data_IF_872454728475
#
_entry.id   IF_872454728475
#
_cell.length_a   1.000
_cell.length_b   1.000
_cell.length_c   1.000
_cell.angle_alpha   90.00
_cell.angle_beta   90.00
_cell.angle_gamma   90.00
#
_symmetry.space_group_name_H-M   'P 1'
#
loop_
_entity.id
_entity.type
_entity.pdbx_description
1 polymer ?
#
# COMPACT_ATOMS: atom_id res chain seq x y z
N UNK A 1 -18.45 2.62 -42.57
CA UNK A 1 -19.62 3.32 -43.13
C UNK A 1 -20.56 1.85 -44.38
N UNK A 2 -21.22 1.14 -43.37
CA UNK A 2 -21.63 0.19 -45.07
C UNK A 2 -23.50 0.71 -44.90
N UNK A 3 -24.05 1.07 -45.99
CA UNK A 3 -25.53 1.40 -46.42
C UNK A 3 -26.11 0.15 -47.10
N UNK A 4 -27.07 -0.10 -46.25
CA UNK A 4 -28.06 -0.92 -46.73
C UNK A 4 -29.44 -0.47 -46.78
N UNK A 5 -30.25 -0.73 -47.71
CA UNK A 5 -31.76 0.09 -47.77
C UNK A 5 -32.00 1.30 -47.05
N UNK A 6 -31.15 2.16 -47.32
CA UNK A 6 -31.72 3.91 -47.31
C UNK A 6 -32.02 4.22 -46.05
N UNK A 7 -31.29 3.44 -44.88
CA UNK A 7 -31.80 3.54 -43.24
C UNK A 7 -30.34 3.60 -42.88
N UNK A 8 -29.91 4.46 -42.81
CA UNK A 8 -28.78 4.40 -41.29
C UNK A 8 -29.49 4.01 -40.06
N UNK A 9 -29.59 3.00 -39.71
CA UNK A 9 -29.55 1.86 -38.75
C UNK A 9 -28.23 1.67 -37.97
N UNK A 10 -27.72 2.67 -36.93
CA UNK A 10 -26.61 2.02 -35.94
C UNK A 10 -26.99 0.84 -35.53
N UNK A 11 -26.07 -0.05 -36.00
CA UNK A 11 -25.59 -1.37 -35.58
C UNK A 11 -25.26 -1.14 -34.27
N UNK A 12 -25.94 -1.59 -32.66
CA UNK A 12 -25.61 -1.13 -31.69
C UNK A 12 -23.86 -1.66 -31.22
N UNK A 13 -23.53 0.10 -31.66
CA UNK A 13 -22.16 -0.07 -31.93
C UNK A 13 -21.43 -0.92 -30.71
N UNK A 14 -20.63 -1.72 -30.76
CA UNK A 14 -19.81 -2.35 -29.26
C UNK A 14 -19.01 -1.01 -29.00
N UNK A 15 -18.83 -1.07 -27.74
CA UNK A 15 -18.76 -0.08 -27.14
C UNK A 15 -17.74 -0.23 -27.52
N UNK A 16 -16.28 0.69 -27.76
CA UNK A 16 -15.00 0.61 -27.69
C UNK A 16 -14.23 1.34 -26.65
N UNK A 17 -13.49 1.02 -25.57
CA UNK A 17 -12.77 1.97 -24.98
C UNK A 17 -11.29 2.49 -25.90
N UNK A 18 -10.93 3.67 -25.15
CA UNK A 18 -10.04 4.43 -26.00
C UNK A 18 -8.58 3.20 -26.22
N UNK A 19 -8.91 2.34 -25.59
CA UNK A 19 -7.51 1.15 -25.60
C UNK A 19 -7.79 -0.11 -26.68
N UNK A 20 -8.90 0.50 -27.75
CA UNK A 20 -9.60 -0.40 -28.82
C UNK A 20 -9.97 -2.03 -27.95
N UNK A 21 -10.57 -1.90 -26.73
CA UNK A 21 -11.14 -3.25 -26.53
C UNK A 21 -12.78 -2.94 -27.06
N UNK A 22 -13.35 -4.10 -27.40
CA UNK A 22 -14.48 -4.08 -27.85
C UNK A 22 -15.43 -4.83 -26.28
N UNK A 23 -16.14 -3.88 -25.95
CA UNK A 23 -17.31 -4.32 -25.20
C UNK A 23 -18.83 -4.47 -25.07
N UNK A 24 -19.56 -5.43 -24.66
CA UNK A 24 -21.21 -5.22 -25.14
C UNK A 24 -21.61 -4.15 -25.11
N UNK A 25 -22.69 -3.70 -25.78
CA UNK A 25 -23.62 -3.07 -26.12
C UNK A 25 -24.00 -2.32 -24.59
N UNK A 26 -24.16 -2.67 -23.38
CA UNK A 26 -24.65 -2.93 -22.44
C UNK A 26 -23.32 -2.08 -21.33
N UNK A 27 -22.26 -1.63 -22.09
CA UNK A 27 -21.33 -1.65 -21.24
C UNK A 27 -21.74 0.20 -20.66
N UNK A 28 -21.49 0.32 -19.65
CA UNK A 28 -22.55 2.17 -19.86
C UNK A 28 -21.20 2.34 -18.93
N UNK A 29 -20.29 3.45 -18.43
CA UNK A 29 -19.79 4.28 -17.24
C UNK A 29 -20.29 5.65 -17.25
N UNK A 30 -20.30 6.18 -15.95
CA UNK A 30 -21.10 7.08 -15.48
C UNK A 30 -19.87 8.18 -16.01
N UNK A 31 -20.58 9.34 -15.93
CA UNK A 31 -19.74 10.83 -16.09
C UNK A 31 -19.38 10.99 -14.95
N UNK A 32 -17.72 11.52 -14.63
CA UNK A 32 -17.36 11.80 -13.61
C UNK A 32 -16.29 12.68 -13.95
N UNK A 33 -16.62 13.50 -13.07
CA UNK A 33 -15.37 15.12 -12.71
C UNK A 33 -13.80 14.36 -12.06
N UNK A 34 -13.96 13.04 -11.06
CA UNK A 34 -13.11 12.50 -11.00
C UNK A 34 -13.23 11.45 -10.74
N UNK A 35 -12.29 10.43 -10.92
CA UNK A 35 -11.77 9.06 -10.73
C UNK A 35 -11.38 8.57 -9.25
N UNK A 36 -12.19 8.03 -8.73
CA UNK A 36 -11.62 7.53 -7.50
C UNK A 36 -10.05 6.47 -8.05
N UNK A 37 -9.59 6.01 -6.70
CA UNK A 37 -8.23 4.89 -6.93
C UNK A 37 -8.33 4.05 -8.07
N UNK A 38 -7.51 4.12 -8.98
CA UNK A 38 -7.29 3.29 -10.26
C UNK A 38 -7.85 1.91 -9.47
N UNK A 39 -6.95 1.52 -8.68
CA UNK A 39 -7.53 0.08 -8.27
C UNK A 39 -8.56 -0.42 -7.89
N UNK A 40 -9.29 0.65 -7.34
CA UNK A 40 -11.01 0.16 -7.34
C UNK A 40 -12.01 0.29 -8.43
N UNK A 41 -11.48 0.63 -10.13
CA UNK A 41 -12.02 0.55 -10.91
C UNK A 41 -11.81 -1.10 -11.46
N UNK A 42 -11.04 -1.13 -11.35
CA UNK A 42 -10.55 -2.73 -12.13
C UNK A 42 -11.42 -3.65 -11.86
N UNK A 43 -12.11 -4.78 -12.90
CA UNK A 43 -13.05 -5.66 -13.29
C UNK A 43 -14.25 -4.76 -13.12
N UNK A 44 -14.35 -3.39 -13.37
CA UNK A 44 -15.81 -2.73 -13.21
C UNK A 44 -15.34 -1.52 -14.98
N UNK A 45 -17.24 -1.35 -14.99
CA UNK A 45 -17.12 -0.60 -16.31
C UNK A 45 -16.22 0.47 -16.24
N UNK A 46 -16.20 1.40 -17.27
CA UNK A 46 -14.80 2.15 -17.33
C UNK A 46 -15.58 3.15 -17.07
N UNK A 47 -15.09 4.47 -16.37
CA UNK A 47 -15.37 6.15 -15.95
C UNK A 47 -15.24 6.69 -16.81
N UNK A 48 -16.19 7.61 -17.54
CA UNK A 48 -16.32 8.67 -18.56
C UNK A 48 -15.88 10.06 -17.78
N UNK A 49 -14.61 10.29 -18.01
CA UNK A 49 -13.84 11.58 -18.21
C UNK A 49 -13.95 12.48 -19.07
N UNK A 50 -14.15 13.73 -19.43
CA UNK A 50 -14.13 14.64 -20.31
C UNK A 50 -14.14 13.82 -21.34
N UNK A 51 -15.80 13.33 -21.46
CA UNK A 51 -16.44 12.79 -23.20
C UNK A 51 -15.33 11.19 -23.45
N UNK A 52 -14.28 10.84 -22.57
CA UNK A 52 -13.49 9.88 -22.51
C UNK A 52 -13.61 8.78 -22.06
N UNK A 53 -14.26 7.18 -22.53
CA UNK A 53 -14.18 6.20 -21.63
C UNK A 53 -12.89 5.62 -21.53
N UNK A 54 -12.60 5.85 -19.76
CA UNK A 54 -11.06 5.30 -19.47
C UNK A 54 -11.85 4.03 -18.16
N UNK A 55 -11.06 3.07 -18.86
CA UNK A 55 -11.13 1.81 -18.09
C UNK A 55 -10.23 1.54 -16.67
N UNK A 56 -10.78 0.71 -15.48
CA UNK A 56 -9.28 1.11 -14.50
C UNK A 56 -8.15 0.37 -14.68
N UNK A 57 -7.98 -0.65 -15.89
CA UNK A 57 -7.09 -0.91 -16.28
C UNK A 57 -6.20 0.59 -17.54
N UNK A 58 -6.73 0.64 -17.75
CA UNK A 58 -5.79 2.65 -18.17
C UNK A 58 -5.29 3.49 -17.25
N UNK A 59 -6.48 3.35 -16.16
CA UNK A 59 -5.98 4.67 -15.06
C UNK A 59 -4.74 3.84 -14.44
N UNK A 60 -4.65 2.90 -14.23
CA UNK A 60 -3.44 1.74 -13.90
C UNK A 60 -2.43 2.42 -14.11
N UNK A 61 -2.41 2.41 -15.90
CA UNK A 61 -1.21 2.38 -16.77
C UNK A 61 -0.96 4.04 -16.68
N UNK A 62 -2.00 5.31 -16.83
CA UNK A 62 -1.82 6.45 -15.94
C UNK A 62 -1.29 6.44 -14.81
N UNK A 63 -1.76 5.86 -13.97
CA UNK A 63 -1.10 6.58 -12.53
C UNK A 63 0.35 5.70 -12.30
N UNK A 64 0.73 4.73 -12.82
CA UNK A 64 2.31 4.05 -12.69
C UNK A 64 2.86 4.83 -13.79
N UNK A 65 3.00 5.56 -14.43
CA UNK A 65 3.79 6.29 -15.63
C UNK A 65 4.80 7.72 -15.65
N UNK A 66 4.80 8.05 -14.15
CA UNK A 66 5.32 8.93 -13.52
C UNK A 66 6.65 7.99 -13.03
N UNK A 67 6.17 7.04 -12.08
CA UNK A 67 7.48 6.06 -11.92
C UNK A 67 8.26 5.43 -12.76
N UNK A 68 8.05 4.81 -13.83
CA UNK A 68 7.87 4.56 -15.22
C UNK A 68 9.75 5.69 -15.58
N UNK A 69 9.04 6.49 -16.24
CA UNK A 69 9.68 7.55 -16.28
C UNK A 69 10.83 8.26 -15.24
N UNK A 70 10.59 7.91 -13.90
CA UNK A 70 11.92 8.24 -13.12
C UNK A 70 12.48 7.07 -13.29
N UNK A 71 12.41 5.92 -13.61
CA UNK A 71 13.18 4.89 -13.59
C UNK A 71 13.85 4.84 -14.58
N UNK A 72 13.55 5.10 -15.49
CA UNK A 72 14.10 5.22 -17.03
C UNK A 72 15.43 6.56 -16.90
N UNK A 73 14.45 7.68 -16.72
CA UNK A 73 15.74 8.36 -15.95
C UNK A 73 16.61 7.87 -14.95
N UNK A 74 16.42 7.67 -14.22
CA UNK A 74 17.74 7.15 -12.99
C UNK A 74 18.28 6.24 -13.15
N UNK A 75 18.27 4.87 -14.69
CA UNK A 75 18.86 3.92 -14.80
C UNK A 75 19.36 4.40 -16.20
N UNK A 76 18.94 5.62 -16.67
CA UNK A 76 19.48 5.63 -18.17
C UNK A 76 18.59 4.33 -19.63
N UNK A 77 17.67 3.74 -19.23
CA UNK A 77 16.90 3.14 -19.92
C UNK A 77 15.68 2.78 -19.19
N UNK A 78 14.74 2.94 -20.58
CA UNK A 78 13.50 2.15 -20.00
C UNK A 78 13.51 1.04 -19.67
N UNK A 79 12.76 0.44 -18.17
CA UNK A 79 12.37 -0.85 -17.60
C UNK A 79 11.87 -1.93 -18.51
N UNK A 80 12.30 -2.88 -18.79
CA UNK A 80 11.51 -3.55 -19.36
C UNK A 80 10.91 -5.32 -18.72
N UNK A 81 11.05 -4.82 -17.62
CA UNK A 81 10.36 -5.98 -16.44
C UNK A 81 9.66 -5.18 -15.58
N UNK A 82 7.90 -5.59 -15.48
CA UNK A 82 7.13 -4.70 -14.16
C UNK A 82 6.69 -5.97 -13.14
N UNK A 83 6.92 -5.54 -12.01
CA UNK A 83 6.53 -6.64 -11.40
C UNK A 83 5.29 -6.19 -10.54
N UNK A 84 3.93 -6.33 -10.47
CA UNK A 84 2.81 -5.64 -9.87
C UNK A 84 2.67 -6.47 -8.52
N UNK A 85 2.70 -6.16 -7.62
CA UNK A 85 2.31 -6.48 -5.74
C UNK A 85 0.77 -6.20 -6.27
N UNK A 86 0.00 -7.03 -5.65
CA UNK A 86 -1.67 -6.93 -5.39
C UNK A 86 -1.61 -7.87 -4.05
N UNK A 87 -3.01 -6.78 -3.52
CA UNK A 87 -3.39 -7.58 -1.72
C UNK A 87 -3.94 -9.12 -2.32
N UNK A 88 -3.68 -10.00 -1.57
CA UNK A 88 -4.13 -11.34 -1.85
C UNK A 88 -5.42 -11.94 -1.65
N UNK A 89 -6.44 -10.66 -0.92
CA UNK A 89 -8.14 -10.94 -1.05
C UNK A 89 -8.66 -10.02 -2.66
N UNK A 90 -7.85 -9.49 -3.48
CA UNK A 90 -8.53 -9.09 -4.58
C UNK A 90 -8.89 -10.93 -5.44
N UNK A 91 -10.37 -10.68 -6.24
CA UNK A 91 -10.73 -12.33 -7.27
C UNK A 91 -9.93 -11.99 -8.08
N UNK A 92 -9.85 -12.90 -8.67
CA UNK A 92 -9.14 -13.22 -9.89
C UNK A 92 -9.23 -12.68 -10.98
N UNK A 93 -10.55 -11.98 -11.56
CA UNK A 93 -10.95 -10.96 -12.41
C UNK A 93 -9.81 -9.99 -12.00
N UNK A 94 -9.89 -8.70 -10.92
CA UNK A 94 -8.84 -8.01 -10.65
C UNK A 94 -8.07 -8.09 -10.59
N UNK A 95 -7.09 -8.76 -10.30
CA UNK A 95 -5.76 -9.50 -10.69
C UNK A 95 -5.68 -9.69 -12.10
N UNK A 96 -6.59 -10.45 -12.98
CA UNK A 96 -6.13 -10.41 -14.51
C UNK A 96 -6.10 -8.97 -15.45
N UNK A 97 -7.42 -8.14 -14.58
CA UNK A 97 -6.85 -7.01 -15.35
C UNK A 97 -6.11 -6.31 -14.68
N UNK A 98 -5.59 -6.04 -13.53
CA UNK A 98 -4.31 -5.72 -13.09
C UNK A 98 -2.93 -6.29 -14.26
N UNK A 99 -2.76 -7.29 -14.36
CA UNK A 99 -2.10 -8.05 -15.18
C UNK A 99 -1.95 -7.38 -16.42
N UNK A 100 -3.03 -7.35 -17.57
CA UNK A 100 -3.30 -6.79 -18.23
C UNK A 100 -2.88 -5.08 -18.55
N UNK A 101 -3.18 -4.25 -17.63
CA UNK A 101 -2.61 -3.14 -17.26
C UNK A 101 -1.44 -3.42 -16.93
N UNK A 102 -0.64 -3.90 -16.41
CA UNK A 102 0.99 -3.82 -16.43
C UNK A 102 1.33 -4.18 -17.61
N UNK A 103 0.86 -5.03 -18.59
CA UNK A 103 1.42 -5.91 -19.33
C UNK A 103 1.42 -4.80 -21.05
N UNK A 104 0.67 -4.04 -20.92
CA UNK A 104 0.64 -2.94 -21.61
C UNK A 104 1.80 -1.78 -21.41
N UNK A 105 2.25 -2.11 -20.62
CA UNK A 105 3.58 -1.06 -19.91
C UNK A 105 5.05 -1.68 -20.50
N UNK A 106 5.06 -2.72 -20.30
CA UNK A 106 6.55 -3.73 -20.28
C UNK A 106 5.86 -4.72 -21.40
N UNK A 107 7.21 -4.77 -21.79
CA UNK A 107 7.31 -6.48 -22.66
C UNK A 107 7.20 -7.73 -21.69
N UNK A 108 7.81 -7.47 -20.35
CA UNK A 108 7.80 -8.85 -19.34
C UNK A 108 7.09 -8.08 -18.63
N UNK A 109 6.04 -8.87 -17.63
CA UNK A 109 5.22 -8.48 -16.63
C UNK A 109 5.00 -9.83 -15.38
N UNK A 110 5.30 -9.90 -14.31
CA UNK A 110 4.79 -10.57 -13.59
C UNK A 110 4.12 -9.96 -12.30
N UNK A 111 2.99 -11.05 -11.40
CA UNK A 111 2.42 -10.20 -10.41
C UNK A 111 3.12 -11.46 -9.14
N UNK A 112 3.06 -10.67 -7.93
CA UNK A 112 3.02 -11.25 -7.04
C UNK A 112 2.20 -10.99 -5.67
N UNK A 113 1.56 -11.74 -4.74
CA UNK A 113 0.42 -11.40 -3.75
C UNK A 113 1.48 -10.53 -2.93
N UNK A 114 1.31 -9.43 -2.42
CA UNK A 114 1.29 -8.75 -1.20
C UNK A 114 2.05 -9.85 0.22
N UNK A 115 1.83 -10.74 0.83
CA UNK A 115 2.25 -11.39 1.85
C UNK A 115 3.39 -12.29 1.61
N UNK A 116 3.50 -12.71 0.10
CA UNK A 116 4.56 -13.26 -0.23
C UNK A 116 6.08 -12.33 -0.69
N UNK A 117 5.63 -11.22 -1.42
CA UNK A 117 6.16 -10.36 -1.69
C UNK A 117 6.86 -9.75 0.44
N UNK A 118 6.13 -9.69 1.18
CA UNK A 118 6.31 -9.62 2.21
C UNK A 118 7.75 -10.39 2.59
N UNK A 119 6.81 -12.08 2.69
CA UNK A 119 7.93 -12.80 2.93
C UNK A 119 9.25 -13.04 2.48
N UNK A 120 9.48 -12.99 1.21
CA UNK A 120 10.79 -12.51 0.50
C UNK A 120 11.43 -11.68 0.57
N UNK A 121 11.09 -10.17 1.34
CA UNK A 121 12.10 -9.53 1.86
C UNK A 121 12.39 -9.84 3.48
N UNK A 122 11.55 -10.45 4.23
CA UNK A 122 11.79 -10.34 5.76
C UNK A 122 13.07 -11.50 6.11
N UNK A 123 14.23 -11.00 6.79
CA UNK A 123 15.00 -11.94 6.74
C UNK A 123 14.66 -13.15 8.02
N UNK A 124 15.46 -14.27 7.75
CA UNK A 124 14.88 -15.44 8.89
C UNK A 124 15.66 -15.21 10.72
N UNK A 125 14.85 -15.01 11.50
CA UNK A 125 15.11 -14.56 12.52
C UNK A 125 16.61 -15.71 12.88
N UNK A 126 17.25 -15.13 14.21
CA UNK A 126 18.31 -16.00 14.69
C UNK A 126 17.44 -16.91 15.94
N UNK A 127 16.29 -16.26 16.52
CA UNK A 127 15.86 -17.13 18.03
C UNK A 127 14.36 -17.14 17.88
N UNK A 128 13.61 -17.30 16.44
CA UNK A 128 12.47 -17.70 16.64
C UNK A 128 12.30 -18.05 15.58
N UNK A 129 11.13 -19.25 15.39
CA UNK A 129 10.68 -20.13 14.24
C UNK A 129 10.04 -19.16 13.28
N UNK A 130 9.64 -18.18 13.73
CA UNK A 130 8.87 -17.40 12.45
C UNK A 130 8.98 -15.44 12.74
N UNK A 131 8.82 -14.39 11.95
CA UNK A 131 8.75 -13.39 11.98
C UNK A 131 7.04 -12.71 11.76
N UNK A 132 6.33 -12.07 12.45
CA UNK A 132 5.25 -11.44 12.38
C UNK A 132 5.41 -9.82 11.86
N UNK A 133 4.99 -10.03 10.69
CA UNK A 133 5.17 -8.70 9.69
C UNK A 133 4.05 -7.88 9.79
N UNK A 134 3.54 -6.40 10.28
CA UNK A 134 2.58 -5.63 10.33
C UNK A 134 2.66 -4.76 9.39
N UNK A 135 1.97 -4.85 8.17
CA UNK A 135 1.99 -3.73 6.92
C UNK A 135 0.70 -2.80 7.14
N UNK A 136 1.60 -1.44 7.37
CA UNK A 136 0.46 -0.16 7.41
C UNK A 136 0.66 0.45 5.79
N UNK A 137 -0.94 0.70 5.31
CA UNK A 137 -0.72 1.44 4.50
C UNK A 137 -1.82 2.21 4.23
N UNK A 138 -1.95 3.00 3.37
CA UNK A 138 -3.42 4.21 3.67
C UNK A 138 -5.06 3.81 3.77
N UNK A 139 -5.12 2.71 3.47
CA UNK A 139 -6.63 1.93 3.37
C UNK A 139 -6.29 0.88 4.50
N UNK A 140 -5.44 -0.31 4.33
CA UNK A 140 -5.49 -1.61 4.65
C UNK A 140 -4.41 -2.05 5.88
N UNK A 141 -4.81 -2.20 6.80
CA UNK A 141 -3.18 -2.68 7.90
C UNK A 141 -2.80 -4.26 7.73
N UNK A 142 -2.53 -5.25 7.53
CA UNK A 142 -2.29 -6.53 7.01
C UNK A 142 -1.45 -6.86 7.41
N UNK A 143 -1.86 -8.06 8.79
CA UNK A 143 -0.85 -8.73 9.50
C UNK A 143 -0.61 -10.18 8.69
N UNK A 144 0.96 -10.91 8.41
CA UNK A 144 1.56 -11.79 8.31
C UNK A 144 2.64 -12.49 8.60
N UNK A 145 2.19 -13.53 9.03
CA UNK A 145 2.87 -14.57 9.78
C UNK A 145 3.84 -15.43 8.74
N UNK A 146 4.99 -15.01 9.22
CA UNK A 146 6.48 -15.83 7.76
C UNK A 146 7.17 -17.08 8.84
N UNK A 147 7.15 -18.18 8.08
CA UNK A 147 7.97 -19.16 8.56
C UNK A 147 9.15 -19.44 7.59
N UNK A 148 10.25 -20.02 8.33
CA UNK A 148 11.34 -19.88 7.40
C UNK A 148 11.96 -21.74 7.24
N UNK A 149 12.53 -22.47 6.22
CA UNK A 149 12.57 -23.62 5.71
C UNK A 149 14.39 -23.83 6.86
N UNK A 150 14.38 -24.89 6.71
CA UNK A 150 15.91 -24.89 7.19
C UNK A 150 16.81 -24.02 6.53
N UNK A 151 16.58 -23.76 4.88
CA UNK A 151 17.50 -23.31 4.11
C UNK A 151 17.34 -21.74 4.28
N UNK A 152 16.30 -20.90 5.21
CA UNK A 152 16.23 -19.95 4.85
C UNK A 152 15.06 -19.26 3.94
N UNK A 153 14.40 -20.35 3.48
CA UNK A 153 13.61 -20.10 2.40
C UNK A 153 12.16 -19.39 3.08
N UNK A 154 11.97 -17.99 2.90
CA UNK A 154 10.62 -17.79 3.43
C UNK A 154 9.37 -18.11 3.09
N UNK A 155 8.38 -18.58 3.74
CA UNK A 155 6.66 -18.82 3.49
C UNK A 155 5.83 -18.33 4.34
N UNK A 156 5.06 -17.95 3.52
CA UNK A 156 3.76 -17.28 4.30
C UNK A 156 2.78 -18.57 4.56
N UNK A 157 3.46 -18.87 6.35
CA UNK A 157 2.11 -19.03 7.41
C UNK A 157 0.88 -18.98 7.15
N UNK A 158 0.84 -17.42 7.32
CA UNK A 158 -0.80 -17.15 7.94
C UNK A 158 -0.50 -15.36 7.16
N UNK A 159 -1.82 -15.25 7.00
CA UNK A 159 -2.42 -13.41 6.54
C UNK A 159 -3.54 -12.88 6.83
N UNK A 160 -3.77 -12.25 7.23
CA UNK A 160 -4.92 -11.34 7.74
C UNK A 160 -4.77 -9.85 7.81
N UNK A 161 -5.88 -9.37 7.04
CA UNK A 161 -5.89 -7.64 6.11
C UNK A 161 -6.94 -7.10 7.32
N UNK A 162 -7.06 -6.34 7.72
CA UNK A 162 -8.16 -5.45 8.35
C UNK A 162 -8.39 -4.37 6.73
N UNK A 163 -9.24 -4.26 6.30
CA UNK A 163 -9.49 -3.39 4.97
C UNK A 163 -10.09 -2.00 5.19
N UNK A 164 -10.28 -1.54 6.88
CA UNK A 164 -10.28 -0.40 6.92
C UNK A 164 -9.21 0.25 8.24
N UNK A 165 -7.72 -0.46 8.55
CA UNK A 165 -7.26 -0.33 9.58
C UNK A 165 -6.33 0.91 8.89
N UNK A 166 -5.93 1.19 8.03
CA UNK A 166 -4.89 1.96 7.14
C UNK A 166 -4.94 3.09 7.52
N UNK A 167 -4.03 4.60 7.04
CA UNK A 167 -3.93 5.58 7.77
C UNK A 167 -5.61 5.91 7.38
N UNK A 168 -5.91 6.21 6.45
CA UNK A 168 -7.34 7.17 6.20
C UNK A 168 -8.26 7.17 7.28
N UNK A 169 -8.46 5.91 7.95
CA UNK A 169 -9.10 5.74 9.15
C UNK A 169 -8.50 6.69 10.55
N UNK A 170 -7.69 7.11 10.65
CA UNK A 170 -7.20 7.86 11.39
C UNK A 170 -7.32 9.70 10.80
N UNK A 171 -7.20 9.49 9.51
CA UNK A 171 -6.97 10.67 8.83
C UNK A 171 -8.08 11.11 9.30
N UNK A 172 -9.90 10.81 9.01
CA UNK A 172 -11.07 11.00 8.97
C UNK A 172 -11.24 11.17 10.59
N UNK A 173 -11.00 10.48 11.68
CA UNK A 173 -10.98 10.87 12.86
C UNK A 173 -10.48 12.06 13.31
N UNK A 174 -9.19 12.47 12.85
CA UNK A 174 -8.19 13.80 12.80
C UNK A 174 -9.31 14.89 12.20
N UNK A 175 -9.96 15.18 11.19
CA UNK A 175 -11.18 16.06 10.26
C UNK A 175 -12.54 15.99 11.46
N UNK A 176 -12.51 14.86 11.58
CA UNK A 176 -14.08 15.13 12.41
C UNK A 176 -13.19 15.73 13.92
N UNK A 177 -12.64 15.25 14.68
CA UNK A 177 -12.17 15.71 16.11
C UNK A 177 -11.54 17.58 15.82
N UNK A 178 -10.97 18.25 14.51
CA UNK A 178 -10.86 18.94 14.31
C UNK A 178 -12.24 19.84 13.95
N UNK A 179 -13.29 19.05 13.03
CA UNK A 179 -14.82 19.84 12.74
C UNK A 179 -15.27 19.97 14.51
N UNK A 180 -15.60 18.86 15.43
CA UNK A 180 -16.16 18.72 16.80
C UNK A 180 -15.46 20.23 17.58
N UNK A 181 -14.10 20.09 17.76
CA UNK A 181 -13.78 21.31 18.44
C UNK A 181 -13.71 22.75 17.79
N UNK A 182 -13.85 22.60 16.58
CA UNK A 182 -14.77 24.32 15.76
C UNK A 182 -16.10 24.32 16.08
N UNK A 183 -17.12 23.71 16.18
CA UNK A 183 -18.24 23.65 16.68
C UNK A 183 -18.65 23.77 15.18
N UNK A 184 -18.42 22.39 13.88
CA UNK A 184 -18.82 22.74 12.65
C UNK A 184 -19.41 21.28 12.44
N UNK A 185 -20.54 21.49 11.95
CA UNK A 185 -21.68 20.41 11.45
C UNK A 185 -20.74 19.70 10.13
N UNK A 186 -20.53 18.56 9.94
CA UNK A 186 -19.58 17.79 8.78
C UNK A 186 -21.26 16.94 8.00
N UNK A 187 -22.47 16.89 8.72
CA UNK A 187 -23.11 15.72 8.30
C UNK A 187 -23.91 15.99 6.75
N UNK A 188 -23.34 16.82 6.31
CA UNK A 188 -23.90 17.15 5.01
C UNK A 188 -22.74 17.09 4.10
N UNK A 189 -21.45 16.52 4.34
CA UNK A 189 -20.64 16.71 3.17
C UNK A 189 -20.12 15.15 3.02
N UNK A 190 -20.00 14.89 1.36
CA UNK A 190 -20.06 13.87 0.50
C UNK A 190 -18.80 13.13 0.70
N UNK A 191 -18.57 12.15 0.18
CA UNK A 191 -17.55 11.25 0.10
C UNK A 191 -15.91 11.99 -0.65
N UNK A 192 -16.33 12.35 -1.71
CA UNK A 192 -15.12 13.46 -2.01
C UNK A 192 -14.67 14.38 -1.13
N UNK A 193 -15.22 15.14 -0.26
CA UNK A 193 -14.97 16.07 0.45
C UNK A 193 -14.10 15.51 1.52
N UNK A 194 -14.50 14.64 2.34
CA UNK A 194 -13.98 13.40 3.24
C UNK A 194 -12.46 12.98 2.84
N UNK A 195 -12.61 12.59 1.42
CA UNK A 195 -11.32 12.37 0.84
C UNK A 195 -10.26 13.13 0.52
N UNK A 196 -10.54 13.86 0.55
CA UNK A 196 -10.09 15.79 0.29
C UNK A 196 -9.34 15.99 1.54
N UNK A 197 -10.22 16.33 2.37
CA UNK A 197 -10.08 16.44 3.50
C UNK A 197 -9.13 15.80 4.38
N UNK A 198 -9.26 14.86 4.76
CA UNK A 198 -8.23 13.21 5.26
C UNK A 198 -6.90 13.29 4.36
N UNK A 199 -7.13 13.53 2.76
CA UNK A 199 -5.66 13.71 2.19
C UNK A 199 -4.68 14.60 2.71
N UNK A 200 -5.62 15.60 3.61
CA UNK A 200 -5.01 17.04 3.67
C UNK A 200 -3.97 16.94 5.30
N UNK A 201 -4.84 15.94 5.73
CA UNK A 201 -4.42 15.68 7.00
C UNK A 201 -3.11 14.54 7.03
N UNK A 202 -3.29 13.58 6.04
CA UNK A 202 -2.19 12.60 5.68
C UNK A 202 -1.01 13.41 4.94
N UNK A 203 -1.05 14.50 4.10
CA UNK A 203 0.20 14.89 3.99
C UNK A 203 1.16 16.00 4.86
N UNK A 204 0.07 16.85 5.98
CA UNK A 204 1.23 17.38 6.34
C UNK A 204 1.47 16.54 7.84
N UNK A 205 0.47 15.27 8.09
CA UNK A 205 1.30 14.26 9.13
C UNK A 205 2.37 13.40 8.13
N UNK A 206 2.49 12.77 7.21
CA UNK A 206 3.76 12.58 5.98
C UNK A 206 4.86 13.52 6.06
N UNK A 207 4.91 14.87 5.75
CA UNK A 207 5.28 15.91 6.13
C UNK A 207 6.10 15.78 7.33
N UNK A 208 5.64 15.93 8.01
CA UNK A 208 6.21 16.61 9.63
C UNK A 208 6.82 14.93 10.55
N UNK A 209 6.03 13.84 10.24
CA UNK A 209 6.35 12.44 10.62
C UNK A 209 7.64 12.42 10.25
N UNK A 210 8.17 12.49 8.70
CA UNK A 210 9.54 12.66 8.24
C UNK A 210 10.72 13.30 8.15
N UNK A 211 9.80 14.64 8.58
CA UNK A 211 10.76 15.86 8.34
C UNK A 211 11.34 15.87 10.06
N UNK A 212 10.48 15.94 11.27
CA UNK A 212 10.89 15.90 12.28
C UNK A 212 11.19 14.84 13.48
N UNK A 213 10.87 13.65 12.51
CA UNK A 213 10.75 12.46 13.43
C UNK A 213 9.86 12.08 14.83
N UNK A 214 9.41 13.53 15.29
CA UNK A 214 8.51 13.49 16.31
C UNK A 214 7.21 14.68 16.06
N UNK A 215 6.06 14.63 16.97
CA UNK A 215 4.95 15.07 16.39
C UNK A 215 5.58 17.05 17.04
N UNK A 216 5.46 18.00 15.87
CA UNK A 216 5.26 19.21 16.13
C UNK A 216 4.32 19.95 17.64
N UNK A 217 4.62 20.66 17.94
CA UNK A 217 3.24 21.84 19.00
C UNK A 217 2.21 21.73 18.58
N UNK A 218 2.58 22.44 17.41
CA UNK A 218 1.40 22.63 16.70
C UNK A 218 1.17 22.53 14.84
N UNK A 219 0.19 22.00 14.23
CA UNK A 219 0.08 22.06 13.20
C UNK A 219 -0.64 22.40 12.39
N UNK A 220 -0.61 23.09 11.14
CA UNK A 220 -1.51 24.20 10.43
C UNK A 220 -2.09 22.99 9.23
N UNK A 221 -3.08 23.04 9.27
CA UNK A 221 -3.66 22.23 8.09
C UNK A 221 -5.01 22.78 6.99
N UNK A 222 -4.66 23.23 6.15
CA UNK A 222 -6.14 23.71 5.27
C UNK A 222 -6.80 22.41 4.79
N UNK A 223 -8.17 22.82 5.06
CA UNK A 223 -8.86 22.03 5.15
C UNK A 223 -9.85 22.22 3.90
N UNK A 224 -10.51 21.61 3.09
CA UNK A 224 -11.66 22.31 2.46
C UNK A 224 -12.82 22.96 3.22
N UNK A 225 -13.53 23.64 2.81
CA UNK A 225 -14.75 24.34 3.31
C UNK A 225 -15.69 23.61 3.70
N UNK A 226 -16.59 23.15 4.79
CA UNK A 226 -16.73 24.76 5.83
C UNK A 226 -15.33 24.40 6.58
N UNK A 227 -14.53 24.05 6.57
CA UNK A 227 -13.97 23.70 7.92
C UNK A 227 -12.30 24.99 8.19
N UNK A 228 -12.11 24.68 6.73
CA UNK A 228 -11.30 26.08 6.65
C UNK A 228 -9.55 25.74 7.22
N UNK A 229 -8.53 26.80 7.27
CA UNK A 229 -7.52 26.43 8.05
C UNK A 229 -8.03 26.55 9.14
N UNK A 230 -7.23 25.46 10.20
CA UNK A 230 -7.21 25.05 11.58
C UNK A 230 -5.58 24.86 11.89
N UNK A 231 -5.26 25.07 12.74
CA UNK A 231 -3.78 24.80 13.82
C UNK A 231 -4.71 23.67 14.51
N UNK A 232 -3.74 22.65 14.35
CA UNK A 232 -4.16 21.67 15.51
C UNK A 232 -3.00 20.98 16.52
N UNK A 233 -3.16 20.81 17.76
CA UNK A 233 -2.17 20.21 18.39
C UNK A 233 -1.27 18.83 18.55
N UNK A 234 -0.36 19.01 18.09
CA UNK A 234 0.29 17.85 17.53
C UNK A 234 0.50 16.69 18.65
N UNK A 235 0.46 16.60 19.73
CA UNK A 235 -0.06 15.92 21.00
C UNK A 235 -0.86 15.18 21.00
N UNK A 236 -2.18 15.85 20.37
CA UNK A 236 -3.51 15.37 20.44
C UNK A 236 -3.77 14.35 19.38
N UNK A 237 -3.28 14.91 18.19
CA UNK A 237 -3.21 14.04 16.86
C UNK A 237 -2.35 12.37 16.95
N UNK A 238 -0.86 12.62 17.50
CA UNK A 238 -0.69 11.72 18.12
C UNK A 238 -1.11 10.93 18.83
N UNK A 239 -2.24 11.30 19.93
CA UNK A 239 -3.03 10.29 20.89
C UNK A 239 -3.90 9.85 20.09
N UNK A 240 -4.52 10.60 19.10
CA UNK A 240 -5.78 9.96 18.59
C UNK A 240 -5.02 9.08 17.36
N UNK A 241 -3.64 9.01 16.83
CA UNK A 241 -3.62 8.12 15.85
C UNK A 241 -2.85 7.17 16.95
N UNK A 242 -2.14 6.99 17.95
CA UNK A 242 -1.90 6.11 18.90
C UNK A 242 -3.21 4.76 19.10
N UNK A 243 -4.07 5.67 19.57
CA UNK A 243 -5.47 5.21 20.19
C UNK A 243 -6.30 4.24 19.63
N UNK A 244 -6.31 4.78 18.20
CA UNK A 244 -6.78 4.61 16.65
C UNK A 244 -6.41 3.11 16.39
N UNK A 245 -4.54 3.04 16.27
CA UNK A 245 -4.06 2.08 15.73
C UNK A 245 -4.08 1.06 17.09
N UNK A 246 -4.17 1.14 18.33
CA UNK A 246 -4.01 0.49 19.18
C UNK A 246 -5.25 -0.47 19.11
N UNK A 247 -5.99 0.04 18.48
CA UNK A 247 -7.67 -0.55 18.12
C UNK A 247 -7.51 -1.70 17.15
N UNK A 248 -6.62 -1.03 15.55
CA UNK A 248 -6.59 -1.97 14.64
C UNK A 248 -5.25 -2.97 15.03
N UNK A 249 -4.64 -2.89 15.90
CA UNK A 249 -3.48 -3.91 15.88
C UNK A 249 -3.93 -5.01 16.70
N UNK A 250 -4.64 -4.76 18.09
CA UNK A 250 -5.35 -5.26 18.76
C UNK A 250 -6.25 -6.68 18.08
N UNK A 251 -6.78 -6.08 17.26
CA UNK A 251 -7.79 -6.71 16.02
C UNK A 251 -6.92 -7.70 15.37
N UNK A 252 -5.81 -7.37 14.62
CA UNK A 252 -5.40 -8.30 13.95
C UNK A 252 -4.35 -9.28 14.52
N UNK A 253 -3.62 -8.87 16.19
CA UNK A 253 -2.94 -9.78 16.49
C UNK A 253 -4.02 -10.93 17.34
N UNK A 254 -5.58 -10.64 17.44
CA UNK A 254 -6.24 -10.97 18.30
C UNK A 254 -6.56 -12.46 17.03
N UNK A 255 -6.19 -12.57 15.94
CA UNK A 255 -6.33 -13.64 15.49
C UNK A 255 -5.79 -15.42 15.79
N UNK A 256 -6.68 -15.98 15.77
CA UNK A 256 -6.21 -17.41 15.89
C UNK A 256 -4.84 -17.97 15.99
N UNK A 257 -4.47 -17.92 14.85
CA UNK A 257 -3.47 -18.22 13.93
C UNK A 257 -1.91 -17.55 14.36
N UNK A 258 -2.12 -16.10 14.58
CA UNK A 258 -1.24 -15.33 15.05
C UNK A 258 -0.73 -15.53 16.29
N UNK A 259 -1.85 -15.77 17.79
CA UNK A 259 -1.58 -16.23 18.82
C UNK A 259 -1.14 -17.82 19.37
N UNK A 260 -1.58 -18.66 17.61
CA UNK A 260 -0.88 -19.91 17.91
C UNK A 260 0.37 -19.68 17.02
N UNK A 261 0.99 -18.69 16.60
CA UNK A 261 2.04 -18.71 16.09
C UNK A 261 3.43 -18.16 16.85
N UNK A 262 2.84 -17.19 17.98
CA UNK A 262 3.15 -16.68 18.81
C UNK A 262 3.43 -17.95 20.00
N UNK A 263 2.66 -18.72 20.70
CA UNK A 263 2.62 -19.44 21.23
C UNK A 263 3.54 -20.89 21.37
N UNK A 264 3.94 -21.08 19.42
CA UNK A 264 4.91 -21.96 19.37
C UNK A 264 6.04 -21.57 19.64
N UNK A 265 6.81 -20.44 19.37
CA UNK A 265 7.89 -19.39 20.23
C UNK A 265 7.47 -18.83 21.48
N UNK A 266 6.87 -19.70 22.61
CA UNK A 266 7.02 -19.14 23.46
C UNK A 266 7.53 -20.48 24.47
N UNK A 267 8.17 -21.24 23.96
CA UNK A 267 8.28 -22.23 24.60
C UNK A 267 9.55 -22.29 25.42
N UNK A 268 10.37 -21.24 25.73
CA UNK A 268 10.63 -20.90 26.79
C UNK A 268 10.61 -19.48 27.23
N UNK A 269 10.60 -18.95 28.30
CA UNK A 269 9.59 -17.83 29.54
C UNK A 269 10.11 -16.83 28.89
N UNK A 270 10.95 -16.86 27.88
CA UNK A 270 11.93 -15.11 27.47
C UNK A 270 11.88 -14.69 26.07
N UNK A 271 11.19 -15.67 25.19
CA UNK A 271 11.51 -15.43 23.75
C UNK A 271 9.77 -14.70 23.80
N UNK A 272 10.17 -12.68 23.27
CA UNK A 272 9.09 -12.37 22.72
C UNK A 272 8.72 -12.96 21.30
N UNK A 273 7.28 -12.56 20.96
CA UNK A 273 7.39 -12.89 19.49
C UNK A 273 8.08 -11.61 18.29
N UNK A 274 9.16 -11.89 17.59
CA UNK A 274 9.43 -11.03 16.77
C UNK A 274 8.69 -10.35 15.31
N UNK A 275 7.83 -8.86 16.04
CA UNK A 275 7.11 -8.19 15.10
C UNK A 275 8.11 -7.39 14.47
N UNK A 276 7.84 -6.88 13.11
CA UNK A 276 8.13 -6.21 12.24
C UNK A 276 7.32 -5.22 11.68
N UNK A 277 7.49 -3.89 11.41
CA UNK A 277 6.40 -2.97 11.06
C UNK A 277 7.35 -2.56 9.60
N UNK A 278 5.82 -2.90 8.72
CA UNK A 278 6.63 -2.14 7.26
C UNK A 278 5.17 -1.28 6.76
N UNK A 279 5.21 -0.79 5.29
CA UNK A 279 4.12 0.06 4.61
C UNK A 279 4.70 1.28 5.09
N UNK A 280 3.96 2.38 3.96
CA UNK A 280 3.86 3.96 4.30
C UNK A 280 3.01 4.74 5.64
N UNK A 281 2.66 3.91 5.85
CA UNK A 281 1.93 4.44 7.44
C UNK A 281 2.72 4.23 8.49
N UNK A 282 3.09 2.75 8.28
CA UNK A 282 4.29 2.45 9.58
C UNK A 282 5.26 3.04 9.97
N UNK A 283 5.92 4.14 9.15
CA UNK A 283 6.53 5.22 9.15
C UNK A 283 6.29 5.88 10.62
N UNK A 284 5.01 6.08 10.78
CA UNK A 284 4.20 7.38 11.59
C UNK A 284 5.04 6.73 12.98
N UNK A 285 5.84 7.51 13.90
CA UNK A 285 6.24 6.75 15.13
C UNK A 285 4.92 6.36 16.33
N UNK A 286 3.56 7.19 15.93
CA UNK A 286 2.40 6.35 16.89
C UNK A 286 2.20 5.26 16.42
N UNK A 287 2.37 4.61 14.97
CA UNK A 287 1.95 3.27 14.93
C UNK A 287 2.74 2.27 15.22
N UNK A 288 4.07 2.81 15.42
CA UNK A 288 5.02 1.77 15.75
C UNK A 288 5.14 1.93 17.70
N UNK A 289 4.56 2.99 18.27
CA UNK A 289 4.32 2.86 19.14
C UNK A 289 2.88 2.43 19.90
N UNK A 290 1.69 1.83 19.05
CA UNK A 290 0.90 1.04 19.22
C UNK A 290 0.93 -0.13 19.12
N UNK A 291 2.19 -0.43 17.91
CA UNK A 291 2.19 -1.74 17.83
C UNK A 291 3.39 -2.50 19.23
N UNK A 292 4.17 -1.16 19.26
CA UNK A 292 4.59 -1.64 21.18
C UNK A 292 4.05 -2.09 21.87
N UNK A 293 2.80 -1.34 22.22
CA UNK A 293 1.60 -1.55 23.08
C UNK A 293 1.12 -2.84 23.45
N UNK A 294 0.46 -3.00 21.96
CA UNK A 294 -0.11 -4.28 21.76
C UNK A 294 0.53 -5.34 21.56
N UNK A 295 1.88 -5.72 21.18
CA UNK A 295 2.73 -6.89 20.63
C UNK A 295 3.91 -7.02 21.34
N UNK A 296 4.41 -5.80 22.50
CA UNK A 296 5.65 -5.79 23.39
C UNK A 296 6.88 -5.54 22.34
N UNK A 297 7.85 -6.24 21.93
CA UNK A 297 8.95 -5.52 21.12
C UNK A 297 8.62 -5.70 19.66
N UNK A 298 8.63 -4.36 19.16
CA UNK A 298 8.32 -3.94 17.56
C UNK A 298 10.17 -3.57 17.18
N UNK A 299 10.07 -3.72 15.91
CA UNK A 299 11.04 -3.09 15.06
C UNK A 299 10.61 -2.97 13.64
N UNK A 300 11.29 -1.37 13.48
CA UNK A 300 10.80 -0.97 12.63
C UNK A 300 11.50 -1.20 10.92
N UNK A 301 11.04 -2.17 9.82
CA UNK A 301 11.96 -2.43 9.11
C UNK A 301 13.11 -1.34 7.96
N UNK A 302 14.17 -1.11 7.90
CA UNK A 302 14.46 -0.40 6.42
C UNK A 302 13.77 0.11 5.72
N UNK A 303 13.78 0.72 5.25
CA UNK A 303 12.83 1.39 3.89
C UNK A 303 11.56 0.81 3.93
N UNK A 304 10.70 1.13 4.93
CA UNK A 304 9.64 0.27 5.06
C UNK A 304 8.19 0.47 4.35
N UNK A 305 8.41 1.23 3.88
CA UNK A 305 7.68 2.36 2.49
C UNK A 305 7.65 1.25 1.44
N UNK A 306 9.41 0.81 1.29
CA UNK A 306 9.09 -0.01 -0.14
C UNK A 306 9.42 -1.80 0.16
N UNK A 307 8.82 -2.17 1.31
CA UNK A 307 9.61 -3.48 1.50
C UNK A 307 8.91 -4.16 0.71
N UNK A 308 7.85 -4.31 0.10
CA UNK A 308 6.83 -5.45 -0.69
C UNK A 308 7.31 -5.25 -1.87
N UNK A 309 7.77 -3.66 -2.76
CA UNK A 309 8.42 -3.45 -3.58
C UNK A 309 10.27 -4.24 -4.13
N UNK A 310 10.45 -3.93 -2.83
CA UNK A 310 11.97 -4.77 -2.62
C UNK A 310 11.83 -6.15 -3.12
N UNK A 311 10.52 -6.74 -1.72
CA UNK A 311 10.64 -8.26 -1.47
C UNK A 311 10.07 -8.42 -3.04
N UNK A 312 9.39 -7.96 -3.71
CA UNK A 312 8.76 -8.41 -5.36
C UNK A 312 9.83 -8.78 -6.40
N UNK A 313 10.69 -7.54 -5.98
CA UNK A 313 12.00 -7.40 -6.95
C UNK A 313 13.47 -8.62 -6.61
N UNK A 314 13.28 -9.25 -5.41
CA UNK A 314 14.23 -11.02 -4.64
C UNK A 314 13.10 -11.57 -5.15
N UNK A 315 11.95 -11.79 -5.15
CA UNK A 315 11.30 -12.99 -5.33
C UNK A 315 10.78 -13.47 -7.14
N UNK A 316 10.65 -12.22 -7.70
CA UNK A 316 10.97 -12.69 -9.25
C UNK A 316 12.15 -11.81 -10.30
N UNK A 317 13.02 -11.18 -9.53
CA UNK A 317 14.62 -10.83 -10.35
C UNK A 317 15.30 -12.02 -11.05
N UNK A 318 15.52 -13.33 -10.27
CA UNK A 318 16.14 -14.04 -10.81
C UNK A 318 15.81 -15.01 -11.67
N UNK A 319 14.41 -14.75 -11.93
CA UNK A 319 14.12 -15.42 -13.06
C UNK A 319 14.31 -14.81 -14.48
N UNK A 320 14.63 -13.64 -14.55
CA UNK A 320 14.68 -12.48 -15.74
C UNK A 320 16.02 -12.27 -15.87
N UNK A 321 17.21 -12.26 -15.11
CA UNK A 321 18.72 -11.84 -14.93
C UNK A 321 19.39 -13.19 -15.76
N UNK A 322 19.86 -13.01 -16.86
CA UNK A 322 20.30 -14.08 -17.95
C UNK A 322 21.06 -14.72 -17.24
N UNK A 323 21.27 -16.10 -17.54
CA UNK A 323 22.02 -16.91 -16.33
C UNK A 323 23.87 -16.87 -16.47
N UNK A 324 24.25 -16.31 -17.66
CA UNK A 324 25.91 -15.61 -17.43
C UNK A 324 25.87 -14.22 -16.95
N UNK A 325 24.61 -13.61 -16.62
CA UNK A 325 24.70 -12.32 -15.46
C UNK A 325 24.16 -12.48 -14.07
N UNK A 326 23.84 -14.24 -14.10
CA UNK A 326 23.56 -14.01 -12.36
C UNK A 326 24.91 -14.20 -11.18
N UNK A 327 24.79 -13.83 -10.23
CA UNK A 327 26.54 -13.69 -9.31
C UNK A 327 26.13 -15.51 -9.63
N UNK A 328 27.72 -15.57 -9.58
CA UNK A 328 27.53 -17.37 -9.30
C UNK A 328 27.17 -17.38 -7.52
N UNK A 329 26.97 -16.25 -6.68
CA UNK A 329 26.04 -16.71 -5.55
C UNK A 329 25.11 -15.70 -5.26
N UNK A 330 24.19 -15.90 -5.72
CA UNK A 330 22.89 -15.19 -4.75
C UNK A 330 23.49 -15.81 -3.51
N UNK A 331 24.13 -15.26 -2.74
CA UNK A 331 23.85 -15.66 -1.34
C UNK A 331 24.17 -13.92 -0.69
N UNK A 332 22.59 -13.74 -0.29
CA UNK A 332 22.07 -12.74 0.66
C UNK A 332 23.09 -13.46 2.05
N UNK A 333 24.32 -13.41 2.21
CA UNK A 333 24.46 -13.20 3.46
C UNK A 333 24.63 -11.85 4.04
N UNK A 334 23.80 -12.14 5.15
CA UNK A 334 23.94 -11.03 6.34
C UNK A 334 25.53 -10.24 6.33
N UNK A 335 25.51 -8.59 5.90
CA UNK A 335 26.11 -7.95 6.24
C UNK A 335 25.31 -6.49 7.23
N UNK A 336 25.22 -6.88 8.74
CA UNK A 336 24.74 -5.74 9.44
C UNK A 336 26.20 -5.07 9.86
N UNK A 337 27.00 -4.56 9.05
CA UNK A 337 28.03 -3.60 8.89
C UNK A 337 27.80 -2.43 8.86
N UNK A 338 28.11 -1.44 9.89
CA UNK A 338 28.45 0.15 10.30
C UNK A 338 27.14 0.80 9.64
N UNK A 339 26.88 1.26 10.81
CA UNK A 339 26.11 2.61 11.04
C UNK A 339 27.47 3.44 10.94
N UNK A 340 27.58 4.51 9.98
CA UNK A 340 28.91 5.66 10.22
C UNK A 340 28.94 6.11 11.61
N UNK A 341 30.12 5.79 12.77
CA UNK A 341 29.96 6.58 13.64
C UNK A 341 30.57 7.88 12.90
N UNK A 342 29.69 8.75 13.41
CA UNK A 342 29.83 10.59 13.95
C UNK A 342 30.82 10.87 14.72
N UNK A 343 32.02 10.54 13.93
CA UNK A 343 33.02 11.49 14.95
C UNK A 343 32.81 12.56 15.37
N UNK A 344 32.76 13.04 16.55
CA UNK A 344 32.53 14.15 16.77
C UNK A 344 34.18 14.76 16.69
N UNK A 345 34.33 16.12 15.94
CA UNK A 345 35.41 16.90 16.54
C UNK A 345 35.03 17.59 16.69
N UNK A 346 35.79 18.25 18.48
CA UNK A 346 35.86 19.57 19.16
C UNK A 346 37.20 20.20 18.08
#
# INVERSE_FOLDING_TARGET
>A
MLTVDGRSTYSPATCVDIEGVPHPSTWSGSAVDHTPRPDLLLDLPPQIIGDVPLSGATLVGVAIGPALAAAADHFGTEPTVLIGVHPHWWPAGKIADYERALARLTPHTALIPWPEAIAAQTVPPATASHVTVMDFGASTATITVVSFSRRGVPRVRFTHTDRAGGSRGVDRVIVADAAAEAGIDLSGQDQHWWEEAASQVAASRRRLCTETGSWPAAIDIEFPAPLGARQLRGPRLRQLTTTHMQKVVAGLIAHEDVQSAWSDDRTSTTTQPLVEVTGGFGQDPSVLSAVKAEAGRADLVPEPASAAAFGAVLAHAPAWVPADQKPSRFRFGRSRSAVPAQRARS
#
